data_IF_663864484884
#
_entry.id   IF_663864484884
#
_cell.length_a   1.000
_cell.length_b   1.000
_cell.length_c   1.000
_cell.angle_alpha   90.00
_cell.angle_beta   90.00
_cell.angle_gamma   90.00
#
_symmetry.space_group_name_H-M   'P 1'
#
loop_
_entity.id
_entity.type
_entity.pdbx_description
1 polymer ?
#
# COMPACT_ATOMS: atom_id res chain seq x y z
N UNK A 1 -46.71 -17.84 -41.85
CA UNK A 1 -46.52 -17.38 -40.60
C UNK A 1 -44.72 -18.12 -40.57
N UNK A 2 -44.54 -18.73 -40.16
CA UNK A 2 -43.52 -19.50 -40.05
C UNK A 2 -42.01 -18.96 -40.26
N UNK A 3 -42.09 -18.19 -41.62
CA UNK A 3 -41.23 -17.44 -42.79
C UNK A 3 -40.56 -16.02 -41.69
N UNK A 4 -41.96 -16.05 -40.97
CA UNK A 4 -41.80 -14.25 -40.38
C UNK A 4 -41.15 -14.45 -39.00
N UNK A 5 -41.14 -15.37 -38.17
CA UNK A 5 -41.02 -15.53 -36.74
C UNK A 5 -39.53 -16.07 -37.23
N UNK A 6 -39.05 -16.52 -38.09
CA UNK A 6 -37.00 -17.01 -38.20
C UNK A 6 -36.45 -15.95 -38.49
N UNK A 7 -37.09 -14.97 -39.24
CA UNK A 7 -36.63 -13.68 -39.25
C UNK A 7 -36.37 -12.64 -37.88
N UNK A 8 -37.50 -12.82 -36.98
CA UNK A 8 -37.67 -11.96 -36.07
C UNK A 8 -36.31 -12.60 -34.59
N UNK A 9 -36.20 -13.83 -34.86
CA UNK A 9 -35.44 -14.81 -34.09
C UNK A 9 -34.04 -14.36 -34.38
N UNK A 10 -33.50 -14.35 -35.98
CA UNK A 10 -32.23 -13.86 -36.30
C UNK A 10 -31.75 -12.73 -36.07
N UNK A 11 -32.77 -11.31 -35.68
CA UNK A 11 -32.80 -10.14 -35.59
C UNK A 11 -32.32 -10.14 -34.09
N UNK A 12 -32.20 -10.44 -32.90
CA UNK A 12 -32.11 -10.54 -31.74
C UNK A 12 -30.58 -11.12 -31.50
N UNK A 13 -29.89 -11.88 -33.04
CA UNK A 13 -28.27 -11.78 -32.38
C UNK A 13 -27.93 -11.23 -32.94
N UNK A 14 -28.18 -9.57 -33.54
CA UNK A 14 -27.12 -9.03 -33.73
C UNK A 14 -27.13 -7.83 -33.01
N UNK A 15 -26.69 -7.99 -31.85
CA UNK A 15 -25.76 -7.44 -30.92
C UNK A 15 -24.06 -7.24 -31.41
N UNK A 16 -24.11 -6.33 -32.28
CA UNK A 16 -22.73 -5.70 -32.64
C UNK A 16 -21.89 -5.36 -31.57
N UNK A 17 -21.48 -5.46 -30.68
CA UNK A 17 -20.64 -4.50 -29.68
C UNK A 17 -19.20 -4.18 -30.42
N UNK A 18 -18.95 -2.67 -30.64
CA UNK A 18 -18.01 -2.34 -31.02
C UNK A 18 -17.19 -2.55 -29.77
N UNK A 19 -15.90 -3.59 -29.92
CA UNK A 19 -15.23 -4.28 -29.34
C UNK A 19 -13.87 -3.20 -29.28
N UNK A 20 -13.48 -2.70 -30.00
CA UNK A 20 -12.14 -1.83 -30.64
C UNK A 20 -12.42 -0.21 -30.90
N UNK A 21 -13.30 0.23 -30.24
CA UNK A 21 -13.11 2.06 -30.79
C UNK A 21 -12.49 2.79 -29.86
N UNK A 22 -11.80 3.85 -30.62
CA UNK A 22 -11.21 4.55 -29.63
C UNK A 22 -11.83 5.58 -28.32
N UNK A 23 -12.08 5.44 -27.16
CA UNK A 23 -12.70 5.90 -25.83
C UNK A 23 -12.11 7.16 -25.42
N UNK A 24 -11.39 7.47 -25.50
CA UNK A 24 -10.70 8.75 -25.52
C UNK A 24 -9.28 9.07 -25.94
N UNK A 25 -8.41 10.42 -26.57
CA UNK A 25 -7.59 10.53 -26.73
C UNK A 25 -6.76 11.30 -25.64
N UNK A 26 -5.84 11.13 -25.53
CA UNK A 26 -4.94 11.91 -25.20
C UNK A 26 -3.14 12.89 -25.33
N UNK A 27 -3.49 13.40 -26.11
CA UNK A 27 -2.77 14.20 -27.39
C UNK A 27 -2.73 12.97 -28.13
N UNK A 28 -1.22 12.50 -28.56
CA UNK A 28 -1.56 12.02 -29.65
C UNK A 28 -1.95 9.96 -29.28
N UNK A 29 -2.02 10.04 -27.98
CA UNK A 29 -2.30 8.38 -27.45
C UNK A 29 -3.78 7.97 -27.81
N UNK A 30 -4.17 7.02 -28.17
CA UNK A 30 -5.53 6.34 -28.27
C UNK A 30 -6.07 5.28 -27.29
N UNK A 31 -6.92 5.68 -26.26
CA UNK A 31 -6.93 4.35 -25.37
C UNK A 31 -8.55 4.14 -26.04
N UNK A 32 -8.36 2.94 -25.94
CA UNK A 32 -9.55 1.87 -26.58
C UNK A 32 -10.83 1.51 -25.54
N UNK A 33 -11.63 1.25 -25.98
CA UNK A 33 -13.24 1.01 -25.36
C UNK A 33 -12.17 -0.71 -24.72
N UNK A 34 -11.51 -1.26 -25.23
CA UNK A 34 -10.92 -2.61 -24.75
C UNK A 34 -10.33 -2.73 -23.62
N UNK A 35 -9.21 -1.45 -23.92
CA UNK A 35 -8.34 -0.79 -22.19
C UNK A 35 -9.45 -0.28 -20.94
N UNK A 36 -10.09 0.17 -21.76
CA UNK A 36 -11.13 0.50 -20.54
C UNK A 36 -12.23 -0.12 -19.73
N UNK A 37 -12.52 -1.49 -20.38
CA UNK A 37 -13.51 -2.40 -20.09
C UNK A 37 -12.23 -3.66 -19.40
N UNK A 38 -11.17 -3.71 -19.81
CA UNK A 38 -10.02 -4.37 -19.28
C UNK A 38 -9.23 -3.90 -17.83
N UNK A 39 -9.55 -2.70 -17.69
CA UNK A 39 -8.62 -1.92 -16.26
C UNK A 39 -10.19 -1.57 -15.24
N UNK A 40 -11.42 -1.81 -15.62
CA UNK A 40 -12.32 -2.08 -14.90
C UNK A 40 -12.63 -3.49 -14.32
N UNK A 41 -12.31 -4.13 -15.21
CA UNK A 41 -12.11 -5.78 -14.40
C UNK A 41 -10.81 -5.63 -13.24
N UNK A 42 -9.27 -5.36 -14.20
CA UNK A 42 -8.71 -5.56 -13.05
C UNK A 42 -8.47 -4.86 -12.14
N UNK A 43 -9.50 -3.77 -12.27
CA UNK A 43 -9.02 -2.63 -10.72
C UNK A 43 -10.65 -2.98 -10.25
N UNK A 44 -11.25 -3.44 -10.54
CA UNK A 44 -12.69 -3.32 -10.09
C UNK A 44 -13.57 -2.08 -9.74
N UNK A 45 -13.37 -1.20 -11.03
CA UNK A 45 -13.74 0.26 -11.14
C UNK A 45 -15.09 0.25 -12.11
N UNK A 46 -15.82 1.52 -12.04
CA UNK A 46 -16.33 1.85 -13.02
C UNK A 46 -15.62 2.49 -14.08
N UNK A 47 -16.35 2.67 -15.34
CA UNK A 47 -15.71 3.22 -16.57
C UNK A 47 -15.19 4.43 -16.34
N UNK A 48 -15.51 5.45 -15.82
CA UNK A 48 -15.12 6.54 -15.45
C UNK A 48 -14.04 6.57 -15.07
N UNK A 49 -13.85 6.23 -13.59
CA UNK A 49 -12.79 6.03 -12.81
C UNK A 49 -11.58 4.93 -13.21
N UNK A 50 -11.38 3.98 -14.53
CA UNK A 50 -11.08 3.19 -15.13
C UNK A 50 -10.22 3.96 -16.76
N UNK A 51 -11.35 4.95 -17.21
CA UNK A 51 -10.57 5.73 -17.65
C UNK A 51 -9.70 6.94 -17.26
N UNK A 52 -10.31 7.26 -15.95
CA UNK A 52 -9.29 8.39 -15.23
C UNK A 52 -7.99 7.77 -14.96
N UNK A 53 -7.70 6.24 -14.44
CA UNK A 53 -6.46 5.37 -14.67
C UNK A 53 -5.53 5.98 -15.49
N UNK A 54 -6.52 5.30 -16.84
CA UNK A 54 -5.80 5.16 -18.31
C UNK A 54 -5.23 6.45 -18.58
N UNK A 55 -6.18 7.56 -18.51
CA UNK A 55 -5.44 9.26 -18.72
C UNK A 55 -4.09 9.43 -18.00
N UNK A 56 -4.01 8.83 -16.87
CA UNK A 56 -3.33 9.32 -15.91
C UNK A 56 -2.30 8.17 -16.59
N UNK A 57 -2.15 7.18 -17.12
CA UNK A 57 -1.14 6.04 -17.69
C UNK A 57 -0.60 6.87 -18.05
N UNK A 58 -0.94 6.99 -19.55
CA UNK A 58 -0.93 7.75 -20.61
C UNK A 58 0.02 9.37 -19.89
N UNK A 59 -0.86 10.41 -19.55
CA UNK A 59 0.03 11.47 -19.26
C UNK A 59 1.42 11.19 -18.51
N UNK A 60 1.62 10.05 -17.66
CA UNK A 60 2.81 9.59 -17.15
C UNK A 60 4.07 9.10 -18.68
N UNK A 61 3.17 8.38 -19.20
CA UNK A 61 3.90 7.71 -20.48
C UNK A 61 4.38 9.54 -21.43
N UNK A 62 3.82 10.17 -21.45
CA UNK A 62 4.23 11.85 -22.00
C UNK A 62 4.84 11.96 -21.54
N UNK A 63 4.89 12.51 -20.04
CA UNK A 63 6.29 13.44 -19.05
C UNK A 63 7.51 12.72 -19.26
N UNK A 64 7.74 11.05 -19.63
CA UNK A 64 8.99 10.62 -19.49
C UNK A 64 9.59 10.66 -20.49
N UNK A 65 8.78 10.71 -22.21
CA UNK A 65 9.45 10.87 -23.36
C UNK A 65 9.41 12.26 -22.89
N UNK A 66 8.83 13.51 -22.76
CA UNK A 66 8.99 14.43 -22.67
C UNK A 66 10.50 14.91 -21.98
N UNK A 67 10.44 14.55 -20.95
CA UNK A 67 11.76 14.46 -20.05
C UNK A 67 12.66 13.70 -20.65
N UNK A 68 12.78 12.89 -21.49
CA UNK A 68 13.90 11.92 -22.03
C UNK A 68 14.24 11.28 -20.57
N UNK A 69 13.55 10.27 -20.01
CA UNK A 69 13.78 9.55 -19.09
C UNK A 69 13.91 8.37 -19.78
N UNK A 70 14.64 7.65 -18.91
CA UNK A 70 15.22 6.38 -19.86
C UNK A 70 15.94 5.45 -18.72
N UNK A 71 16.03 3.79 -18.63
CA UNK A 71 16.33 2.68 -17.96
C UNK A 71 17.13 1.87 -18.99
N UNK A 72 18.38 1.59 -18.38
CA UNK A 72 19.14 0.27 -19.06
C UNK A 72 18.90 -0.89 -18.73
N UNK A 73 19.00 -1.52 -19.36
CA UNK A 73 18.92 -2.80 -19.41
C UNK A 73 19.49 -3.24 -18.06
N UNK A 74 20.57 -2.87 -17.76
CA UNK A 74 21.70 -3.26 -16.49
C UNK A 74 21.02 -2.59 -15.29
N UNK A 75 20.10 -1.57 -15.04
CA UNK A 75 19.09 -1.36 -13.82
C UNK A 75 18.18 -2.10 -13.82
N UNK A 76 17.52 -2.62 -14.76
CA UNK A 76 16.53 -3.23 -14.75
C UNK A 76 17.04 -4.75 -14.36
N UNK A 77 17.92 -5.45 -14.62
CA UNK A 77 18.55 -6.50 -13.99
C UNK A 77 19.00 -6.47 -12.25
N UNK A 78 19.60 -4.96 -12.33
CA UNK A 78 20.18 -5.25 -10.55
C UNK A 78 18.70 -4.47 -9.71
N UNK A 79 17.77 -4.05 -10.30
CA UNK A 79 16.17 -4.04 -9.48
C UNK A 79 15.72 -5.49 -8.94
N UNK A 80 16.01 -6.62 -10.48
CA UNK A 80 16.01 -8.22 -10.70
C UNK A 80 16.52 -8.85 -8.98
N UNK A 81 17.77 -8.35 -9.68
CA UNK A 81 18.78 -9.35 -8.85
C UNK A 81 18.80 -8.90 -6.99
N UNK A 82 18.33 -7.60 -6.66
CA UNK A 82 18.06 -7.26 -5.46
C UNK A 82 16.54 -7.13 -4.98
N UNK A 83 15.74 -7.14 -6.16
CA UNK A 83 14.34 -8.29 -5.17
C UNK A 83 14.52 -9.62 -4.84
N UNK A 84 15.28 -10.07 -5.79
CA UNK A 84 15.19 -11.56 -5.45
C UNK A 84 15.77 -11.95 -4.64
N UNK A 85 17.32 -10.81 -4.03
CA UNK A 85 18.11 -10.98 -3.01
C UNK A 85 17.08 -11.03 -1.35
N UNK A 86 15.86 -10.05 -1.45
CA UNK A 86 15.45 -9.82 -0.60
C UNK A 86 14.61 -10.85 -0.32
N UNK A 87 14.15 -11.51 -1.51
CA UNK A 87 12.95 -12.39 -0.89
C UNK A 87 14.14 -14.15 -0.99
N UNK A 88 15.31 -13.93 -0.50
CA UNK A 88 16.10 -15.20 -0.82
C UNK A 88 16.22 -15.91 -1.89
N UNK A 89 15.97 -15.39 -2.67
CA UNK A 89 15.74 -16.33 -4.06
C UNK A 89 16.84 -15.91 -4.81
N UNK A 90 17.83 -16.96 -5.93
CA UNK A 90 18.85 -16.47 -6.73
C UNK A 90 17.46 -15.61 -7.90
N UNK A 91 18.54 -15.01 -8.91
CA UNK A 91 17.53 -14.52 -10.18
C UNK A 91 16.78 -15.58 -11.03
N UNK A 92 17.09 -16.61 -11.05
CA UNK A 92 16.73 -17.95 -11.90
C UNK A 92 15.85 -18.20 -11.13
N UNK A 93 16.06 -18.22 -9.46
CA UNK A 93 14.60 -18.89 -9.06
C UNK A 93 13.09 -18.07 -8.68
N UNK A 94 13.59 -16.94 -8.73
CA UNK A 94 12.68 -15.50 -9.05
C UNK A 94 11.85 -15.57 -10.04
N UNK A 95 12.93 -15.74 -11.65
CA UNK A 95 11.89 -15.98 -12.33
C UNK A 95 11.45 -17.14 -12.54
N UNK A 96 11.58 -17.95 -12.13
CA UNK A 96 10.55 -19.32 -11.95
C UNK A 96 9.40 -19.20 -10.78
N UNK A 97 9.54 -18.35 -10.04
CA UNK A 97 8.39 -17.84 -8.86
C UNK A 97 7.74 -17.29 -9.22
N UNK A 98 7.90 -15.73 -10.42
CA UNK A 98 7.15 -15.14 -10.90
C UNK A 98 6.25 -15.73 -12.11
N UNK A 99 6.82 -16.84 -12.91
CA UNK A 99 5.73 -17.39 -13.97
C UNK A 99 5.33 -18.26 -13.27
N UNK A 100 5.48 -19.57 -12.06
CA UNK A 100 3.73 -20.15 -11.73
C UNK A 100 3.18 -19.31 -10.82
N UNK A 101 3.55 -18.43 -10.08
CA UNK A 101 2.65 -17.04 -9.72
C UNK A 101 1.39 -16.45 -10.31
N UNK A 102 2.16 -15.56 -11.53
CA UNK A 102 1.18 -14.92 -11.80
C UNK A 102 0.93 -15.42 -13.87
N UNK A 103 2.13 -16.65 -13.96
CA UNK A 103 1.77 -16.55 -15.51
C UNK A 103 2.92 -16.02 -16.45
N UNK A 104 3.29 -15.34 -15.87
CA UNK A 104 4.23 -13.72 -16.27
C UNK A 104 5.34 -14.40 -17.35
N UNK A 105 5.90 -14.12 -18.22
CA UNK A 105 6.70 -14.78 -19.10
C UNK A 105 8.11 -13.44 -18.48
N UNK A 106 9.63 -14.40 -18.72
CA UNK A 106 10.50 -13.29 -18.36
C UNK A 106 11.20 -11.88 -19.48
N UNK A 107 10.40 -11.68 -20.48
CA UNK A 107 9.92 -10.50 -20.83
C UNK A 107 9.06 -9.46 -20.44
N UNK A 108 8.11 -9.89 -20.63
CA UNK A 108 6.98 -9.20 -19.47
C UNK A 108 7.51 -8.26 -18.49
N UNK A 109 8.21 -9.49 -17.79
CA UNK A 109 8.65 -9.33 -16.31
C UNK A 109 9.50 -8.12 -16.13
N UNK A 110 10.50 -7.98 -17.22
CA UNK A 110 11.50 -7.14 -17.41
C UNK A 110 10.94 -5.89 -18.00
N UNK A 111 9.69 -5.74 -19.19
CA UNK A 111 9.40 -4.65 -19.05
C UNK A 111 8.42 -3.91 -18.14
N UNK A 112 7.70 -4.83 -17.41
CA UNK A 112 7.09 -4.21 -16.28
C UNK A 112 8.37 -3.64 -15.06
N UNK A 113 9.24 -4.14 -14.99
CA UNK A 113 9.93 -4.08 -13.99
C UNK A 113 10.85 -2.33 -14.58
N UNK A 114 10.81 -2.59 -15.67
CA UNK A 114 11.50 -1.30 -16.72
C UNK A 114 10.22 0.06 -16.77
N UNK A 115 9.08 -0.53 -16.82
CA UNK A 115 8.16 0.71 -16.17
C UNK A 115 7.80 1.55 -14.96
N UNK A 116 7.80 0.15 -14.31
CA UNK A 116 8.58 0.63 -12.62
C UNK A 116 9.15 1.45 -12.40
N UNK A 117 10.68 1.17 -12.58
CA UNK A 117 11.73 1.91 -13.26
C UNK A 117 11.33 3.70 -13.59
N UNK A 118 10.75 3.41 -14.61
CA UNK A 118 10.39 4.38 -15.47
C UNK A 118 9.61 5.34 -14.19
N UNK A 119 8.88 5.27 -14.06
CA UNK A 119 7.84 5.51 -13.23
C UNK A 119 8.64 6.42 -12.08
N UNK A 120 9.31 5.66 -11.23
CA UNK A 120 10.10 5.75 -10.08
C UNK A 120 11.03 7.56 -10.03
N UNK A 121 11.79 7.36 -11.28
CA UNK A 121 12.63 8.39 -11.99
C UNK A 121 12.08 9.27 -12.28
N UNK A 122 10.52 9.14 -13.23
CA UNK A 122 9.46 10.57 -13.40
C UNK A 122 9.15 11.20 -12.16
N UNK A 123 8.32 10.34 -11.07
CA UNK A 123 8.14 10.97 -9.64
C UNK A 123 9.42 11.36 -9.40
N UNK A 124 10.04 11.01 -9.14
CA UNK A 124 11.39 11.79 -8.43
C UNK A 124 12.37 12.83 -9.04
N UNK A 125 12.45 12.73 -10.60
CA UNK A 125 12.37 14.27 -11.38
C UNK A 125 11.27 15.06 -11.02
N UNK A 126 10.48 15.08 -11.08
CA UNK A 126 9.50 15.92 -10.84
C UNK A 126 9.18 16.77 -9.40
N UNK A 127 9.57 15.45 -8.05
CA UNK A 127 9.36 16.12 -6.87
C UNK A 127 11.11 16.84 -6.30
N UNK A 128 12.07 15.60 -6.68
CA UNK A 128 13.45 16.89 -6.25
C UNK A 128 13.81 18.20 -6.95
N UNK A 129 12.72 18.48 -8.12
CA UNK A 129 12.60 19.89 -8.35
C UNK A 129 11.67 21.22 -7.59
N UNK A 130 11.19 20.59 -7.08
CA UNK A 130 9.88 21.80 -6.26
C UNK A 130 10.15 21.08 -4.31
N UNK A 131 11.29 20.10 -4.15
CA UNK A 131 11.29 19.82 -2.27
C UNK A 131 12.33 20.83 -1.91
N UNK A 132 12.50 21.33 -0.76
CA UNK A 132 13.41 21.81 -0.11
C UNK A 132 13.24 21.19 1.08
N UNK A 133 14.40 21.15 2.05
CA UNK A 133 14.12 20.42 3.01
C UNK A 133 13.38 21.34 4.02
N UNK A 134 12.90 20.69 5.31
CA UNK A 134 12.12 22.05 6.22
C UNK A 134 12.80 22.38 7.01
N UNK A 135 12.67 23.61 7.02
CA UNK A 135 13.23 24.42 8.30
C UNK A 135 13.00 23.92 9.84
N UNK A 136 13.78 24.29 10.66
CA UNK A 136 13.39 23.49 11.90
C UNK A 136 12.46 24.27 12.47
N UNK A 137 11.88 25.52 11.85
CA UNK A 137 10.33 26.18 12.54
C UNK A 137 9.06 24.97 11.94
N UNK A 138 9.38 24.78 10.95
CA UNK A 138 8.30 23.69 10.28
C UNK A 138 8.43 22.21 11.01
N UNK A 139 9.58 21.65 11.16
CA UNK A 139 10.03 20.69 12.26
C UNK A 139 9.07 20.82 13.44
N UNK A 140 9.60 21.84 14.00
CA UNK A 140 8.52 22.44 15.48
C UNK A 140 7.45 22.50 15.34
N UNK A 141 6.97 23.34 14.52
CA UNK A 141 5.13 23.37 14.35
C UNK A 141 4.89 22.05 13.59
N UNK A 142 5.17 21.05 12.62
CA UNK A 142 4.89 20.20 12.98
C UNK A 142 4.62 19.43 14.15
N UNK A 143 5.56 19.09 14.77
CA UNK A 143 5.52 18.17 15.91
C UNK A 143 4.53 18.79 17.04
N UNK A 144 4.68 19.94 16.96
CA UNK A 144 3.42 20.80 17.93
C UNK A 144 1.98 20.04 17.25
N UNK A 145 1.64 20.09 16.02
CA UNK A 145 0.47 19.83 15.76
C UNK A 145 -0.13 18.51 15.50
N UNK A 146 0.98 17.55 15.23
CA UNK A 146 1.14 16.06 15.49
C UNK A 146 1.66 15.13 16.71
N UNK A 147 1.93 15.95 18.21
CA UNK A 147 2.58 15.09 18.98
C UNK A 147 2.05 13.98 19.15
N UNK A 148 0.96 13.37 18.96
CA UNK A 148 0.30 12.08 19.08
C UNK A 148 0.95 11.03 18.20
N UNK A 149 1.76 11.18 17.17
CA UNK A 149 1.74 10.54 16.13
C UNK A 149 3.88 10.08 16.67
N UNK A 150 3.95 11.19 17.25
CA UNK A 150 5.63 10.99 17.65
C UNK A 150 5.33 10.72 19.35
N UNK A 151 4.72 10.20 20.43
CA UNK A 151 4.45 9.93 21.43
C UNK A 151 3.97 8.05 21.39
N UNK A 152 5.22 7.80 21.79
CA UNK A 152 5.19 6.32 22.24
C UNK A 152 5.58 6.13 23.95
N UNK A 153 4.70 5.37 24.13
CA UNK A 153 5.16 4.72 25.93
C UNK A 153 6.97 4.23 25.57
N UNK A 154 7.32 4.63 26.92
CA UNK A 154 8.76 3.92 27.16
C UNK A 154 8.40 2.62 26.90
N UNK A 155 7.40 1.97 27.90
CA UNK A 155 7.21 0.28 28.07
C UNK A 155 6.00 0.21 28.32
N UNK A 156 5.53 -0.77 28.72
CA UNK A 156 4.08 -1.43 29.23
C UNK A 156 4.63 -2.39 30.12
N UNK A 157 3.94 -2.33 31.35
CA UNK A 157 3.86 -3.62 32.10
C UNK A 157 2.75 -4.10 31.99
N UNK A 158 3.02 -5.54 31.74
CA UNK A 158 2.03 -6.26 31.61
C UNK A 158 1.55 -7.32 32.28
N UNK A 159 0.85 -8.10 32.29
CA UNK A 159 0.86 -9.45 32.96
C UNK A 159 0.08 -10.67 31.94
N UNK A 160 1.49 -11.31 31.47
CA UNK A 160 0.81 -12.08 30.53
C UNK A 160 0.14 -13.24 30.67
N UNK A 161 -0.52 -14.02 29.83
CA UNK A 161 -1.47 -14.99 30.38
C UNK A 161 -1.72 -15.60 29.30
N UNK A 162 -0.94 -17.24 29.59
CA UNK A 162 -0.63 -18.32 28.22
C UNK A 162 -1.65 -19.94 28.60
N UNK A 163 -2.07 -19.86 27.53
CA UNK A 163 -2.73 -21.52 27.86
C UNK A 163 -2.78 -22.32 26.48
N UNK A 164 -3.05 -23.39 26.27
CA UNK A 164 -3.10 -24.56 25.20
C UNK A 164 -4.51 -24.44 24.81
N UNK A 165 -5.93 -24.03 26.22
CA UNK A 165 -6.96 -24.11 25.29
C UNK A 165 -7.28 -22.24 26.03
N UNK A 166 -8.17 -21.94 24.60
CA UNK A 166 -8.44 -20.71 24.23
C UNK A 166 -9.53 -20.19 24.98
N UNK A 167 -10.57 -21.30 25.25
CA UNK A 167 -11.64 -21.03 26.18
C UNK A 167 -11.41 -21.13 27.48
N UNK A 168 -10.62 -21.53 28.31
CA UNK A 168 -10.27 -21.24 29.70
C UNK A 168 -9.38 -19.99 29.86
N UNK A 169 -8.49 -19.44 28.62
CA UNK A 169 -8.35 -18.09 28.65
C UNK A 169 -9.07 -16.87 28.51
N UNK A 170 -10.22 -17.58 27.82
CA UNK A 170 -11.51 -16.78 27.62
C UNK A 170 -12.41 -16.50 28.74
N UNK A 171 -12.09 -17.46 29.76
CA UNK A 171 -12.94 -17.52 31.32
C UNK A 171 -12.18 -16.46 32.18
N UNK A 172 -10.52 -16.70 31.81
CA UNK A 172 -9.78 -15.76 32.75
C UNK A 172 -10.03 -14.31 32.39
N UNK A 173 -10.23 -13.64 31.12
CA UNK A 173 -10.75 -12.92 30.94
C UNK A 173 -11.93 -12.41 31.12
N UNK A 174 -12.76 -13.18 30.92
CA UNK A 174 -14.16 -12.48 31.43
C UNK A 174 -14.31 -12.67 32.87
N UNK A 175 -13.40 -13.09 33.32
CA UNK A 175 -13.29 -13.47 35.06
C UNK A 175 -12.17 -13.64 35.54
N UNK A 176 -11.63 -12.20 36.11
CA UNK A 176 -10.50 -11.87 36.14
C UNK A 176 -9.87 -13.32 37.46
N UNK A 177 -10.85 -13.45 38.94
CA UNK A 177 -10.66 -14.15 39.74
C UNK A 177 -10.39 -15.44 39.39
N UNK A 178 -10.90 -15.85 38.07
CA UNK A 178 -10.72 -17.31 37.99
C UNK A 178 -9.38 -17.87 37.76
N UNK A 179 -9.14 -18.68 38.85
CA UNK A 179 -7.75 -19.51 38.88
C UNK A 179 -7.74 -20.82 38.33
N UNK A 180 -7.05 -21.02 36.94
CA UNK A 180 -6.96 -22.24 36.70
C UNK A 180 -5.07 -22.48 36.60
N UNK A 181 -5.13 -24.22 37.22
CA UNK A 181 -3.68 -24.52 36.98
C UNK A 181 -2.84 -24.38 35.31
N UNK A 182 -3.92 -24.70 34.71
CA UNK A 182 -3.55 -24.82 32.98
C UNK A 182 -3.12 -23.26 32.70
N UNK A 183 -3.23 -22.59 33.13
CA UNK A 183 -2.76 -20.80 32.43
C UNK A 183 -1.72 -20.37 33.39
N UNK A 184 -0.56 -20.37 32.45
CA UNK A 184 0.68 -19.39 32.92
C UNK A 184 0.54 -18.35 33.30
N UNK A 185 0.76 -17.61 34.30
CA UNK A 185 0.84 -15.88 34.12
C UNK A 185 2.31 -15.46 34.58
N UNK A 186 2.72 -14.84 33.77
CA UNK A 186 4.26 -13.91 33.75
C UNK A 186 3.84 -12.39 33.80
N UNK A 187 4.23 -11.64 34.70
CA UNK A 187 4.54 -10.17 35.03
C UNK A 187 6.03 -10.07 33.99
N UNK A 188 5.73 -9.15 32.85
CA UNK A 188 6.79 -8.67 32.14
C UNK A 188 7.03 -7.17 32.33
N UNK A 189 7.62 -6.56 32.12
CA UNK A 189 7.76 -5.08 31.47
C UNK A 189 8.49 -5.37 30.27
N UNK A 190 7.51 -4.49 29.21
CA UNK A 190 7.71 -4.86 27.91
C UNK A 190 8.32 -3.18 27.09
N UNK A 191 9.70 -3.50 26.81
CA UNK A 191 10.13 -1.86 26.43
C UNK A 191 9.49 -1.52 25.30
N UNK A 192 9.17 -0.62 24.55
CA UNK A 192 8.34 -0.18 23.00
C UNK A 192 9.13 -0.34 22.44
N UNK A 193 10.41 -0.40 22.00
CA UNK A 193 11.36 -0.91 20.97
C UNK A 193 12.03 -2.07 20.98
N UNK A 194 11.82 -3.22 21.93
CA UNK A 194 11.88 -4.63 21.99
C UNK A 194 11.03 -5.37 21.68
N UNK A 195 9.68 -5.03 21.73
CA UNK A 195 8.58 -5.61 20.85
C UNK A 195 8.25 -5.31 19.12
N UNK A 196 7.54 -6.38 19.23
CA UNK A 196 7.06 -6.34 17.51
C UNK A 196 6.27 -5.20 17.25
N UNK A 197 5.80 -4.28 16.12
CA UNK A 197 5.43 -3.41 15.69
C UNK A 197 3.94 -3.85 15.81
N UNK A 198 3.21 -4.85 15.47
CA UNK A 198 1.92 -5.68 15.84
C UNK A 198 1.55 -5.71 17.14
N UNK A 199 2.53 -5.86 18.06
CA UNK A 199 2.34 -6.46 19.91
C UNK A 199 2.31 -4.78 20.20
N UNK A 200 3.37 -3.63 20.14
CA UNK A 200 3.19 -2.34 20.30
C UNK A 200 1.83 -1.98 20.16
N UNK A 201 1.26 -2.03 18.97
CA UNK A 201 0.21 -1.39 18.44
C UNK A 201 -1.60 -1.99 18.88
N UNK A 202 -0.77 -3.27 19.28
CA UNK A 202 -1.97 -3.93 20.01
C UNK A 202 -2.54 -3.29 21.59
N UNK A 203 -1.11 -2.55 22.37
CA UNK A 203 -1.13 -2.53 23.56
C UNK A 203 -1.36 -1.19 23.42
N UNK A 204 -0.97 -0.54 22.58
CA UNK A 204 -1.42 0.95 22.66
C UNK A 204 -2.87 1.36 22.52
N UNK A 205 -3.62 0.22 21.70
CA UNK A 205 -5.08 0.29 21.58
C UNK A 205 -5.96 0.06 22.79
N UNK A 206 -5.01 -0.43 23.54
CA UNK A 206 -5.65 -1.60 25.03
C UNK A 206 -5.50 -0.90 26.14
N UNK A 207 -7.21 -1.16 26.74
CA UNK A 207 -7.10 0.24 27.73
C UNK A 207 -6.41 -0.20 28.86
N UNK A 208 -6.07 0.59 29.75
CA UNK A 208 -5.58 0.54 31.12
C UNK A 208 -6.39 -0.46 32.06
N UNK A 209 -5.76 -1.40 32.95
CA UNK A 209 -6.75 -2.72 32.80
C UNK A 209 -7.74 -3.87 32.33
N UNK A 210 -6.97 -3.62 31.03
CA UNK A 210 -7.85 -4.59 30.40
C UNK A 210 -7.06 -5.52 29.65
N UNK A 211 -7.50 -6.81 29.12
CA UNK A 211 -6.99 -7.65 28.22
C UNK A 211 -6.66 -7.52 26.79
N UNK A 212 -5.97 -7.42 26.55
CA UNK A 212 -6.01 -7.74 24.71
C UNK A 212 -6.49 -8.57 24.41
N UNK A 213 -7.33 -9.01 23.01
CA UNK A 213 -7.22 -10.13 22.32
C UNK A 213 -6.30 -10.90 22.56
N UNK A 214 -7.10 -12.19 22.37
CA UNK A 214 -6.11 -13.81 22.54
C UNK A 214 -5.38 -13.60 20.97
N UNK A 215 -4.47 -13.77 21.17
CA UNK A 215 -3.27 -14.17 20.20
C UNK A 215 -2.72 -15.40 19.96
N UNK A 216 -2.34 -15.74 19.01
CA UNK A 216 -1.48 -17.23 19.22
C UNK A 216 -0.02 -17.02 19.71
N UNK A 217 0.47 -17.68 20.27
CA UNK A 217 1.88 -17.66 20.96
C UNK A 217 3.19 -18.09 20.28
N UNK A 218 2.41 -18.86 18.76
CA UNK A 218 3.96 -18.80 17.63
C UNK A 218 4.23 -20.43 17.90
N UNK A 219 3.66 -20.88 19.06
CA UNK A 219 4.13 -22.45 19.71
C UNK A 219 2.80 -23.53 20.04
N UNK A 220 1.86 -23.25 19.08
CA UNK A 220 0.27 -24.46 19.30
C UNK A 220 0.21 -23.53 20.56
N UNK A 221 0.07 -22.54 21.71
CA UNK A 221 -0.65 -22.33 22.37
C UNK A 221 -1.03 -20.60 22.14
N UNK A 222 -2.19 -20.01 22.97
CA UNK A 222 -2.66 -18.72 23.31
C UNK A 222 -2.43 -18.09 24.19
N UNK A 223 -2.49 -16.48 23.88
CA UNK A 223 -1.49 -15.69 24.57
C UNK A 223 -2.38 -14.43 24.79
N UNK A 224 -2.80 -13.74 25.88
CA UNK A 224 -3.34 -12.66 26.47
C UNK A 224 -2.39 -11.72 27.60
N UNK A 225 -2.48 -10.54 26.90
CA UNK A 225 -1.96 -9.80 27.56
C UNK A 225 -2.59 -8.80 28.42
N UNK A 226 -2.76 -8.65 29.91
CA UNK A 226 -3.07 -7.28 30.69
C UNK A 226 -2.51 -6.49 30.72
N UNK A 227 -3.27 -5.48 30.37
CA UNK A 227 -2.19 -3.94 30.38
C UNK A 227 -2.10 -3.59 31.80
N UNK A 228 -1.49 -3.68 32.79
CA UNK A 228 -1.50 -2.60 34.32
C UNK A 228 -1.06 -0.91 34.13
N UNK A 229 -0.17 -0.84 33.47
CA UNK A 229 -0.07 0.37 33.19
C UNK A 229 1.06 0.62 32.53
N UNK A 230 0.74 2.21 31.26
CA UNK A 230 1.85 2.31 30.21
C UNK A 230 3.09 3.31 31.09
N UNK A 231 3.96 2.90 30.62
CA UNK A 231 5.16 4.03 31.61
C UNK A 231 5.61 5.31 30.13
N UNK A 232 4.81 6.42 30.49
CA UNK A 232 4.54 7.11 29.50
C UNK A 232 5.90 7.73 29.13
N UNK A 233 6.61 7.43 27.78
CA UNK A 233 7.68 8.00 27.71
C UNK A 233 8.28 9.20 28.23
N UNK A 234 9.54 9.31 28.35
CA UNK A 234 10.14 10.62 29.03
C UNK A 234 10.14 11.32 28.03
N UNK A 235 10.08 12.12 27.79
CA UNK A 235 9.84 13.41 26.91
C UNK A 235 11.36 13.34 26.22
N UNK A 236 12.02 13.12 25.26
CA UNK A 236 13.17 12.71 24.75
C UNK A 236 13.30 13.89 23.73
N UNK A 237 12.40 14.76 23.69
CA UNK A 237 11.96 16.70 23.15
C UNK A 237 12.17 16.08 21.57
N UNK A 238 11.72 17.16 20.52
CA UNK A 238 11.64 16.79 19.42
C UNK A 238 13.37 16.31 18.97
N UNK A 239 14.21 16.52 19.44
CA UNK A 239 15.31 16.37 19.13
C UNK A 239 15.52 14.10 18.50
N UNK A 240 14.56 13.84 19.30
CA UNK A 240 14.62 12.10 19.26
C UNK A 240 14.40 11.89 18.31
N UNK A 241 12.72 12.56 17.72
CA UNK A 241 12.22 12.39 16.72
C UNK A 241 12.14 13.39 15.50
N UNK A 242 13.42 13.88 15.49
CA UNK A 242 13.64 15.24 14.12
C UNK A 242 13.63 14.25 13.09
N UNK A 243 14.42 13.67 12.78
CA UNK A 243 14.71 12.80 11.62
C UNK A 243 13.52 12.54 11.24
N UNK A 244 12.64 11.71 11.97
CA UNK A 244 11.17 11.18 11.68
C UNK A 244 10.46 11.73 10.98
N UNK A 245 10.14 12.87 12.20
CA UNK A 245 9.38 14.23 11.62
C UNK A 245 9.74 14.76 10.03
N UNK A 246 11.09 15.23 10.08
CA UNK A 246 11.44 15.37 8.69
C UNK A 246 10.87 15.07 7.62
N UNK A 247 11.52 13.71 7.89
CA UNK A 247 11.12 12.35 6.25
C UNK A 247 9.44 12.09 6.39
N UNK A 248 8.95 12.29 7.66
CA UNK A 248 7.06 12.74 7.15
C UNK A 248 6.95 13.52 6.67
N UNK A 249 7.51 15.19 6.91
CA UNK A 249 6.73 16.24 5.98
C UNK A 249 7.22 16.17 4.71
N UNK A 250 8.55 15.87 4.41
CA UNK A 250 9.10 15.51 3.08
C UNK A 250 8.28 14.42 1.97
N UNK A 251 8.18 13.33 2.59
CA UNK A 251 6.74 12.55 2.20
C UNK A 251 5.51 13.26 1.73
N UNK A 252 5.25 13.98 2.59
CA UNK A 252 3.52 14.59 2.52
C UNK A 252 4.30 15.64 1.23
N UNK A 253 5.08 16.29 1.46
CA UNK A 253 5.11 17.49 0.43
C UNK A 253 5.83 16.81 -0.65
N UNK A 254 6.33 15.64 -1.00
CA UNK A 254 6.15 14.89 -2.44
C UNK A 254 4.90 14.35 -2.90
N UNK A 255 3.82 13.88 -1.80
CA UNK A 255 3.10 13.51 -2.00
C UNK A 255 1.96 14.87 -2.78
N UNK A 256 2.20 15.87 -2.05
CA UNK A 256 1.65 17.49 -2.69
C UNK A 256 1.86 17.46 -3.55
N UNK A 257 3.37 17.48 -4.09
CA UNK A 257 3.79 17.86 -5.30
C UNK A 257 3.11 17.22 -6.29
N UNK A 258 3.31 16.07 -6.49
CA UNK A 258 3.33 15.16 -7.08
C UNK A 258 1.61 15.30 -7.68
N UNK A 259 0.61 15.10 -6.71
CA UNK A 259 -0.74 15.22 -7.12
C UNK A 259 -1.08 16.73 -7.95
N UNK A 260 -0.14 18.08 -7.58
CA UNK A 260 -0.41 19.23 -8.04
C UNK A 260 -0.26 19.09 -9.72
N UNK A 261 1.01 18.67 -9.13
CA UNK A 261 1.52 18.53 -10.87
C UNK A 261 0.77 17.76 -11.91
N UNK A 262 0.05 16.43 -11.41
CA UNK A 262 -0.78 15.76 -12.50
C UNK A 262 -2.18 16.06 -13.25
N UNK A 263 -2.37 17.24 -11.60
CA UNK A 263 -3.96 17.94 -11.79
C UNK A 263 -3.38 19.19 -12.99
N UNK A 264 -2.30 19.80 -12.61
CA UNK A 264 -2.28 20.53 -13.99
C UNK A 264 -1.49 20.25 -15.36
N UNK A 265 -0.95 18.86 -15.36
CA UNK A 265 -0.79 18.62 -16.37
C UNK A 265 -1.99 17.87 -17.47
N UNK A 266 -3.01 17.16 -16.32
CA UNK A 266 -4.50 17.08 -17.00
C UNK A 266 -5.29 18.10 -17.53
N UNK A 267 -5.21 19.36 -16.26
CA UNK A 267 -5.53 20.48 -17.23
C UNK A 267 -5.26 21.17 -18.39
N UNK A 268 -3.59 21.08 -18.67
CA UNK A 268 -3.42 21.82 -19.91
C UNK A 268 -2.73 20.75 -20.58
N UNK A 269 -3.20 19.44 -20.68
CA UNK A 269 -2.95 18.58 -21.90
C UNK A 269 -5.00 18.62 -22.90
N UNK A 270 -4.20 18.62 -23.90
CA UNK A 270 -5.85 18.26 -24.40
C UNK A 270 -6.48 16.78 -24.70
N UNK A 271 -7.08 16.45 -23.77
CA UNK A 271 -7.99 15.30 -23.57
C UNK A 271 -9.32 15.07 -23.76
N UNK A 272 -9.04 14.51 -24.80
CA UNK A 272 -10.63 13.98 -25.93
C UNK A 272 -11.40 12.89 -25.50
N UNK A 273 -12.46 13.15 -24.57
CA UNK A 273 -13.24 11.51 -23.98
C UNK A 273 -14.66 11.66 -25.55
N UNK A 274 -14.33 10.47 -25.85
CA UNK A 274 -14.65 10.35 -27.00
C UNK A 274 -16.17 9.63 -26.90
N UNK A 275 -16.21 8.56 -26.37
CA UNK A 275 -17.37 7.65 -25.56
C UNK A 275 -16.84 6.63 -24.30
N UNK A 276 -17.27 6.26 -23.59
CA UNK A 276 -17.14 5.19 -22.59
C UNK A 276 -18.09 4.08 -22.71
N UNK A 277 -17.80 2.77 -22.57
CA UNK A 277 -18.47 1.46 -22.34
C UNK A 277 -19.24 1.64 -21.58
#
# INVERSE_FOLDING_TARGET
MYKIFLTLILASLLNAEIVDGVAVVVKEKAITLFDVKKEMTISNVDAKKASDILIRRALEEIEIQDKKISVSSEEVYEDIKVTAGRNNLSVSEFYEAIRNANGISSTELKEKIEQKLLSQKLYSAISYSAMNPPSDAEVQEYYDLHQEDFTHPSSFAVTIYTAKDQIKLQEKIDNIMFYSPEIAMMEQELPYERISPELASLLEKTRLNTFTPIVPDGKGAFMSFYLKSVVSAKNDGIESVKNQITNKIMEEQREQVLGDYFVRLRQNTDINIIRLP
#
